data_IF_522376205768
#
_entry.id   IF_522376205768
#
_cell.length_a   1.000
_cell.length_b   1.000
_cell.length_c   1.000
_cell.angle_alpha   90.00
_cell.angle_beta   90.00
_cell.angle_gamma   90.00
#
_symmetry.space_group_name_H-M   'P 1'
#
loop_
_entity.id
_entity.type
_entity.pdbx_description
1 polymer ?
#
# COMPACT_ATOMS: atom_id res chain seq x y z
N UNK A 1 34.41 -47.54 0.39
CA UNK A 1 33.54 -46.97 1.24
C UNK A 1 33.17 -45.68 1.49
N UNK A 2 33.48 -44.73 0.35
CA UNK A 2 33.22 -43.19 0.93
C UNK A 2 32.20 -42.20 0.12
N UNK A 3 31.21 -43.23 -0.45
CA UNK A 3 29.97 -43.12 -1.00
C UNK A 3 28.74 -43.33 -0.85
N UNK A 4 28.67 -43.69 0.25
CA UNK A 4 27.28 -44.18 1.15
C UNK A 4 27.11 -42.95 2.62
N UNK A 5 28.01 -42.27 2.88
CA UNK A 5 27.79 -41.58 3.80
C UNK A 5 27.11 -40.13 3.10
N UNK A 6 27.07 -39.43 2.16
CA UNK A 6 26.53 -38.66 1.69
C UNK A 6 24.78 -38.28 1.53
N UNK A 7 23.98 -39.63 1.47
CA UNK A 7 22.61 -39.38 1.11
C UNK A 7 22.47 -39.66 2.84
N UNK A 8 22.94 -40.32 3.67
CA UNK A 8 22.78 -40.24 5.68
C UNK A 8 22.98 -38.88 5.71
N UNK A 9 23.52 -38.05 5.18
CA UNK A 9 23.75 -36.32 6.01
C UNK A 9 22.97 -35.89 5.38
N UNK A 10 21.82 -35.64 4.36
CA UNK A 10 20.89 -34.87 3.28
C UNK A 10 19.35 -35.69 4.28
N UNK A 11 19.85 -37.23 4.20
CA UNK A 11 18.03 -37.58 5.07
C UNK A 11 18.19 -37.07 6.29
N UNK A 12 19.27 -36.78 7.74
CA UNK A 12 19.21 -36.12 8.95
C UNK A 12 18.51 -34.63 8.62
N UNK A 13 18.98 -33.64 7.55
CA UNK A 13 18.71 -32.38 7.79
C UNK A 13 16.98 -32.21 7.10
N UNK A 14 16.35 -33.52 6.86
CA UNK A 14 15.17 -33.07 6.41
C UNK A 14 14.04 -33.49 7.68
N UNK A 15 14.28 -33.52 9.00
CA UNK A 15 13.72 -33.94 10.27
C UNK A 15 13.63 -32.90 11.49
N UNK A 16 14.28 -31.70 10.88
CA UNK A 16 14.04 -30.46 11.57
C UNK A 16 12.53 -29.75 11.03
N UNK A 17 11.42 -30.71 11.65
CA UNK A 17 10.09 -30.22 11.82
C UNK A 17 10.77 -28.98 12.91
N UNK A 18 10.52 -27.97 12.87
CA UNK A 18 10.79 -26.85 14.02
C UNK A 18 9.73 -27.59 15.02
N UNK A 19 10.06 -27.61 16.05
CA UNK A 19 9.49 -27.87 16.83
C UNK A 19 7.98 -26.69 17.96
N UNK A 20 7.19 -27.03 17.43
CA UNK A 20 6.39 -26.25 17.96
C UNK A 20 6.01 -26.38 19.16
N UNK A 21 6.72 -25.05 20.15
CA UNK A 21 6.82 -25.10 21.34
C UNK A 21 5.05 -24.36 21.74
N UNK A 22 4.69 -25.77 22.38
CA UNK A 22 3.02 -25.40 22.38
C UNK A 22 2.80 -24.89 23.89
N UNK A 23 2.08 -23.58 23.44
CA UNK A 23 1.89 -22.83 24.66
C UNK A 23 2.43 -23.66 26.33
N UNK A 24 2.99 -22.72 27.46
CA UNK A 24 3.15 -23.18 28.51
C UNK A 24 1.33 -23.17 29.00
N UNK A 25 1.01 -24.59 29.59
CA UNK A 25 -0.04 -25.15 30.30
C UNK A 25 -0.51 -24.13 31.33
N UNK A 26 0.43 -23.32 31.84
CA UNK A 26 0.41 -22.70 33.34
C UNK A 26 -0.22 -21.27 32.90
N UNK A 27 0.25 -20.52 31.88
CA UNK A 27 -0.28 -19.29 31.37
C UNK A 27 -2.03 -19.49 30.78
N UNK A 28 -2.17 -20.85 30.34
CA UNK A 28 -3.60 -21.02 30.48
C UNK A 28 -4.41 -21.55 31.35
N UNK A 29 -4.20 -21.78 32.51
CA UNK A 29 -4.51 -22.49 33.81
C UNK A 29 -5.53 -20.75 34.58
N UNK A 30 -4.90 -19.32 34.29
CA UNK A 30 -5.53 -17.97 34.48
C UNK A 30 -7.04 -18.29 33.80
N UNK A 31 -7.11 -18.75 32.87
CA UNK A 31 -8.57 -18.99 32.46
C UNK A 31 -9.58 -19.75 33.16
N UNK A 32 -8.99 -20.47 34.17
CA UNK A 32 -9.90 -21.75 34.34
C UNK A 32 -10.62 -21.70 36.00
N UNK A 33 -9.52 -20.38 36.79
CA UNK A 33 -10.32 -19.75 37.88
C UNK A 33 -11.51 -19.00 37.22
N UNK A 34 -12.39 -18.39 38.46
CA UNK A 34 -13.02 -17.05 37.90
C UNK A 34 -12.24 -16.06 38.48
N UNK A 35 -10.91 -15.63 38.86
CA UNK A 35 -10.11 -14.59 38.84
C UNK A 35 -9.67 -13.75 37.77
N UNK A 36 -10.74 -12.65 37.49
CA UNK A 36 -10.80 -11.40 36.29
C UNK A 36 -9.17 -10.88 36.52
N UNK A 37 -8.54 -10.86 37.72
CA UNK A 37 -7.09 -10.45 38.15
C UNK A 37 -6.12 -11.54 36.93
N UNK A 38 -6.14 -12.74 36.98
CA UNK A 38 -5.69 -13.88 36.63
C UNK A 38 -5.81 -13.60 35.23
N UNK A 39 -7.31 -13.57 34.66
CA UNK A 39 -7.55 -13.47 33.40
C UNK A 39 -6.63 -12.76 32.37
N UNK A 40 -6.54 -11.08 33.29
CA UNK A 40 -5.64 -9.77 32.39
C UNK A 40 -4.32 -10.03 32.25
N UNK A 41 -3.84 -10.83 33.34
CA UNK A 41 -2.24 -11.38 33.45
C UNK A 41 -2.13 -12.45 32.55
N UNK A 42 -2.31 -13.13 32.33
CA UNK A 42 -3.01 -13.73 30.92
C UNK A 42 -3.17 -13.59 29.67
N UNK A 43 -4.14 -12.50 29.17
CA UNK A 43 -4.06 -11.92 27.99
C UNK A 43 -2.77 -11.09 28.02
N UNK A 44 -2.41 -10.18 29.03
CA UNK A 44 -1.23 -9.39 28.55
C UNK A 44 0.51 -10.40 28.32
N UNK A 45 0.35 -11.69 29.03
CA UNK A 45 1.56 -12.41 28.74
C UNK A 45 1.30 -12.90 26.97
N UNK A 46 -0.04 -13.32 26.80
CA UNK A 46 0.03 -13.64 25.57
C UNK A 46 0.37 -12.75 24.40
N UNK A 47 -0.13 -11.57 24.53
CA UNK A 47 0.21 -10.21 23.85
C UNK A 47 1.84 -9.87 23.81
N UNK A 48 2.91 -10.62 24.84
CA UNK A 48 3.87 -10.86 24.64
C UNK A 48 4.96 -11.83 23.46
N UNK A 49 4.00 -12.64 23.61
CA UNK A 49 5.01 -14.07 23.17
C UNK A 49 4.54 -13.89 21.16
N UNK A 50 2.90 -13.60 21.13
CA UNK A 50 2.93 -13.04 19.47
C UNK A 50 2.84 -13.97 18.77
N UNK A 51 3.31 -15.66 19.40
CA UNK A 51 3.07 -16.92 18.08
C UNK A 51 2.12 -17.12 17.70
N UNK A 52 1.61 -18.28 16.91
CA UNK A 52 0.44 -18.43 16.48
C UNK A 52 -0.71 -19.26 17.49
N UNK A 53 0.06 -19.61 18.75
CA UNK A 53 -1.32 -20.65 19.16
C UNK A 53 -1.24 -19.30 20.32
N UNK A 54 -0.68 -18.30 20.81
CA UNK A 54 -1.44 -16.98 21.08
C UNK A 54 -2.24 -16.13 20.82
N UNK A 55 -1.93 -16.10 19.77
CA UNK A 55 -2.75 -15.49 18.28
C UNK A 55 -4.21 -16.18 18.31
N UNK A 56 -4.36 -17.92 18.59
CA UNK A 56 -5.38 -18.46 18.07
C UNK A 56 -6.30 -18.34 19.35
N UNK A 57 -5.51 -18.27 20.58
CA UNK A 57 -6.50 -17.98 22.21
C UNK A 57 -7.15 -16.47 22.09
N UNK A 58 -5.74 -16.18 21.76
CA UNK A 58 -6.89 -14.15 22.17
C UNK A 58 -8.11 -14.40 20.70
N UNK A 59 -7.53 -14.86 20.03
CA UNK A 59 -9.23 -15.46 18.75
C UNK A 59 -9.91 -15.48 19.43
N UNK A 60 -10.00 -16.95 19.82
CA UNK A 60 -11.27 -17.34 20.26
C UNK A 60 -11.49 -16.84 21.73
N UNK A 61 -10.97 -16.28 22.44
CA UNK A 61 -11.51 -15.49 23.37
C UNK A 61 -12.16 -14.29 23.55
N UNK A 62 -11.63 -13.42 21.98
CA UNK A 62 -12.34 -12.34 21.45
C UNK A 62 -13.80 -13.12 20.69
N UNK A 63 -13.56 -13.92 19.95
CA UNK A 63 -15.12 -14.95 19.70
C UNK A 63 -16.09 -15.57 20.59
N UNK A 64 -15.83 -15.52 21.50
CA UNK A 64 -16.53 -16.35 23.22
C UNK A 64 -16.09 -17.41 22.39
N UNK A 65 -15.39 -18.18 21.66
CA UNK A 65 -15.12 -19.33 21.97
C UNK A 65 -14.40 -20.20 22.75
N UNK A 66 -13.72 -19.59 23.75
CA UNK A 66 -13.09 -20.40 24.54
C UNK A 66 -14.02 -20.93 25.70
N UNK A 67 -13.56 -21.96 26.04
CA UNK A 67 -14.23 -23.08 26.80
C UNK A 67 -13.10 -23.64 28.17
N UNK A 68 -13.75 -23.68 29.26
CA UNK A 68 -12.99 -24.73 30.10
C UNK A 68 -13.72 -25.98 30.71
N UNK A 69 -12.87 -26.82 30.58
CA UNK A 69 -13.85 -28.01 31.43
C UNK A 69 -12.79 -28.75 32.39
N UNK A 70 -13.01 -28.40 33.36
CA UNK A 70 -12.16 -28.63 34.88
C UNK A 70 -11.33 -27.95 34.91
N UNK A 71 -9.52 -28.83 34.68
CA UNK A 71 -8.58 -27.64 34.47
C UNK A 71 -7.68 -27.73 33.00
N UNK A 72 -9.13 -28.29 31.85
CA UNK A 72 -8.04 -27.78 30.27
C UNK A 72 -9.18 -26.92 30.39
N UNK A 73 -8.21 -25.98 29.49
CA UNK A 73 -8.14 -24.89 28.46
C UNK A 73 -9.18 -25.17 26.99
N UNK A 74 -9.93 -25.14 26.21
CA UNK A 74 -10.61 -25.72 25.11
C UNK A 74 -11.38 -24.53 24.07
N UNK A 75 -10.71 -24.91 22.60
CA UNK A 75 -11.35 -23.23 21.84
C UNK A 75 -12.36 -24.48 20.96
N UNK A 76 -14.00 -23.91 20.86
CA UNK A 76 -14.77 -24.55 20.13
C UNK A 76 -15.28 -23.99 18.65
N UNK A 77 -14.27 -24.06 17.57
CA UNK A 77 -14.61 -24.02 16.34
C UNK A 77 -16.22 -23.70 15.56
N UNK A 78 -17.01 -24.37 16.52
CA UNK A 78 -18.38 -24.81 15.64
C UNK A 78 -18.68 -25.61 15.28
N UNK A 79 -17.88 -26.74 15.09
CA UNK A 79 -17.57 -28.14 14.51
C UNK A 79 -16.65 -28.86 15.68
N UNK A 80 -15.77 -28.88 15.76
CA UNK A 80 -14.90 -29.34 16.46
C UNK A 80 -14.23 -28.55 17.99
N UNK A 81 -13.56 -29.31 18.75
CA UNK A 81 -13.10 -29.14 20.11
C UNK A 81 -11.63 -29.17 19.92
N UNK A 82 -10.68 -27.91 19.87
CA UNK A 82 -9.36 -27.50 19.77
C UNK A 82 -8.74 -27.81 21.37
N UNK A 83 -7.85 -28.29 21.81
CA UNK A 83 -6.74 -28.11 22.93
C UNK A 83 -6.15 -26.84 22.94
N UNK A 84 -6.25 -26.05 23.42
CA UNK A 84 -5.97 -24.34 23.50
C UNK A 84 -4.31 -24.22 23.42
N UNK A 85 -3.53 -25.14 23.76
CA UNK A 85 -2.33 -24.81 24.25
C UNK A 85 -1.59 -25.60 23.03
N UNK A 86 -1.72 -26.59 22.34
CA UNK A 86 -1.64 -27.11 21.10
C UNK A 86 -2.10 -27.00 19.85
N UNK A 87 -3.39 -26.84 19.84
CA UNK A 87 -4.40 -26.38 18.82
C UNK A 87 -4.49 -28.25 17.84
N UNK A 88 -4.48 -28.91 19.00
CA UNK A 88 -5.06 -30.32 18.34
C UNK A 88 -6.51 -30.50 18.44
N UNK A 89 -6.85 -30.91 17.33
CA UNK A 89 -8.45 -31.33 17.64
C UNK A 89 -8.35 -33.07 18.70
N UNK A 90 -9.46 -32.47 19.34
CA UNK A 90 -9.88 -33.66 20.68
C UNK A 90 -11.14 -34.30 20.09
N UNK A 91 -10.68 -35.88 19.45
CA UNK A 91 -11.70 -36.95 19.08
C UNK A 91 -12.17 -36.84 20.78
N UNK A 92 -12.37 -36.58 21.70
CA UNK A 92 -13.09 -37.09 23.11
C UNK A 92 -12.58 -35.81 24.14
N UNK A 93 -13.92 -35.40 24.47
CA UNK A 93 -14.18 -34.06 25.05
C UNK A 93 -14.99 -33.84 26.33
N UNK A 94 -14.99 -33.83 27.62
CA UNK A 94 -15.58 -33.77 28.75
C UNK A 94 -16.86 -32.75 28.47
N UNK A 95 -18.37 -33.72 28.54
CA UNK A 95 -19.59 -32.82 27.88
C UNK A 95 -19.72 -31.44 28.55
N UNK A 96 -19.10 -31.44 30.19
CA UNK A 96 -19.33 -30.26 31.01
C UNK A 96 -18.03 -29.32 30.75
N UNK A 97 -18.35 -28.25 29.05
CA UNK A 97 -17.67 -27.18 29.32
C UNK A 97 -19.08 -25.85 29.70
N UNK A 98 -17.80 -24.74 30.04
CA UNK A 98 -18.40 -23.70 30.50
C UNK A 98 -17.56 -22.17 29.71
N UNK A 99 -18.11 -21.71 28.99
CA UNK A 99 -18.01 -20.63 28.35
C UNK A 99 -17.03 -19.13 29.42
N UNK A 100 -15.99 -19.47 29.15
CA UNK A 100 -15.49 -17.93 29.14
C UNK A 100 -15.51 -16.71 29.05
N UNK A 101 -16.35 -15.99 29.78
CA UNK A 101 -17.28 -14.89 30.10
C UNK A 101 -16.33 -13.63 29.58
N UNK A 102 -16.19 -12.88 28.95
CA UNK A 102 -15.59 -11.78 28.51
C UNK A 102 -16.79 -10.46 28.45
N UNK A 103 -16.12 -9.88 29.45
CA UNK A 103 -16.43 -8.63 29.76
C UNK A 103 -16.05 -7.20 29.06
N UNK A 104 -16.30 -6.38 28.91
CA UNK A 104 -15.83 -5.10 28.31
C UNK A 104 -14.42 -5.03 28.51
N UNK A 105 -13.58 -4.98 30.11
CA UNK A 105 -12.45 -4.54 30.32
C UNK A 105 -12.01 -5.96 30.08
N UNK A 106 -12.12 -6.98 29.65
CA UNK A 106 -11.29 -8.31 29.07
C UNK A 106 -11.39 -8.05 27.79
N UNK A 107 -12.23 -7.12 26.99
CA UNK A 107 -12.49 -7.05 25.39
C UNK A 107 -11.36 -5.88 25.24
N UNK A 108 -11.19 -4.77 25.83
CA UNK A 108 -10.21 -3.67 25.87
C UNK A 108 -8.49 -4.25 25.91
N UNK A 109 -8.77 -5.78 27.33
CA UNK A 109 -7.39 -5.96 27.36
C UNK A 109 -6.64 -6.95 26.24
N UNK A 110 -7.82 -8.27 25.40
CA UNK A 110 -7.54 -8.72 24.49
C UNK A 110 -7.37 -7.68 23.02
N UNK A 111 -7.98 -6.80 22.86
CA UNK A 111 -7.35 -5.93 22.01
C UNK A 111 -6.05 -5.19 21.82
N UNK A 112 -6.06 -5.05 23.21
CA UNK A 112 -4.21 -4.24 23.51
C UNK A 112 -3.56 -5.58 23.08
N UNK A 113 -3.55 -6.91 23.64
CA UNK A 113 -2.68 -7.37 23.83
C UNK A 113 -2.47 -8.24 22.19
N UNK A 114 -3.43 -8.34 21.02
CA UNK A 114 -3.55 -8.37 19.70
C UNK A 114 -2.83 -7.03 19.31
N UNK A 115 -2.46 -6.08 19.49
CA UNK A 115 -2.02 -4.81 18.96
C UNK A 115 -0.48 -5.11 18.97
N UNK A 116 -0.39 -5.74 20.76
CA UNK A 116 0.91 -5.54 20.62
C UNK A 116 1.51 -6.62 20.50
N UNK A 117 0.81 -7.90 20.02
CA UNK A 117 1.46 -9.17 19.32
C UNK A 117 1.88 -8.44 18.05
N UNK A 118 1.14 -7.92 16.95
CA UNK A 118 1.52 -7.10 15.70
C UNK A 118 2.86 -6.25 15.82
N UNK A 119 3.13 -5.46 17.02
CA UNK A 119 4.01 -4.76 16.97
C UNK A 119 5.61 -5.26 17.65
N UNK A 120 5.60 -6.22 18.23
CA UNK A 120 6.53 -7.17 18.85
C UNK A 120 7.04 -8.14 17.70
N UNK A 121 6.27 -8.72 17.11
CA UNK A 121 6.27 -9.77 15.72
C UNK A 121 8.16 -10.04 15.53
N UNK A 122 8.68 -10.98 15.17
CA UNK A 122 9.85 -11.20 14.82
C UNK A 122 9.70 -10.23 13.10
N UNK A 123 8.53 -10.18 12.29
CA UNK A 123 8.05 -10.18 11.02
C UNK A 123 8.53 -8.79 10.86
N UNK A 124 9.41 -8.18 9.94
CA UNK A 124 9.12 -6.51 9.75
C UNK A 124 7.75 -6.46 9.83
N UNK A 125 7.62 -6.48 8.37
CA UNK A 125 6.24 -6.63 7.35
C UNK A 125 4.73 -6.51 8.38
N UNK A 126 5.07 -7.47 9.29
CA UNK A 126 4.00 -7.00 10.51
C UNK A 126 3.90 -6.37 11.11
N UNK A 127 5.22 -5.97 11.93
CA UNK A 127 5.52 -4.45 12.31
C UNK A 127 5.00 -3.35 11.97
N UNK A 128 5.27 -2.80 10.83
CA UNK A 128 5.49 -1.76 9.64
C UNK A 128 3.49 -1.91 9.54
N UNK A 129 3.17 -2.66 9.08
CA UNK A 129 1.55 -2.82 9.11
C UNK A 129 0.98 -2.29 10.46
N UNK A 130 1.20 -3.05 11.80
CA UNK A 130 1.12 -2.64 12.62
C UNK A 130 0.85 -1.23 13.48
N UNK A 131 2.16 -0.62 12.82
CA UNK A 131 2.70 0.62 13.36
C UNK A 131 2.13 1.90 12.47
N UNK A 132 1.63 1.53 10.98
CA UNK A 132 1.07 2.06 9.91
C UNK A 132 -0.81 2.06 10.56
N UNK A 133 -1.28 0.78 10.99
CA UNK A 133 -2.78 1.38 11.68
C UNK A 133 -2.78 2.24 12.72
N UNK A 134 -2.07 2.34 14.16
CA UNK A 134 -2.00 2.73 15.10
C UNK A 134 -1.78 4.18 14.78
N UNK A 135 -0.43 4.54 13.91
CA UNK A 135 -0.43 6.32 12.93
C UNK A 135 -1.85 6.61 12.45
N UNK A 136 -2.74 5.58 12.12
CA UNK A 136 -3.44 6.67 11.47
C UNK A 136 -4.63 6.90 12.17
N UNK A 137 -5.16 5.60 13.39
CA UNK A 137 -6.47 6.05 14.24
C UNK A 137 -5.56 7.15 15.84
N UNK A 138 -4.87 7.43 15.80
CA UNK A 138 -4.15 8.13 16.85
C UNK A 138 -4.66 7.97 18.16
N UNK A 139 -4.57 6.79 18.87
CA UNK A 139 -5.59 5.94 20.15
C UNK A 139 -4.82 6.72 20.98
N UNK A 140 -5.07 7.39 22.44
CA UNK A 140 -4.01 7.85 23.23
C UNK A 140 -3.84 6.69 24.56
N UNK A 141 -4.92 5.86 24.56
CA UNK A 141 -4.84 5.04 25.64
C UNK A 141 -3.31 3.64 24.77
N UNK A 142 -3.07 4.42 23.37
CA UNK A 142 -2.14 3.08 23.11
C UNK A 142 -0.85 3.58 23.23
N UNK A 143 -0.53 4.87 23.56
CA UNK A 143 0.75 5.75 23.79
C UNK A 143 1.91 5.20 24.53
N UNK A 144 1.57 4.30 25.57
CA UNK A 144 2.93 3.42 26.71
C UNK A 144 3.02 2.24 25.29
N UNK A 145 2.22 1.03 24.81
CA UNK A 145 2.34 0.42 24.03
C UNK A 145 3.46 0.70 23.11
N UNK A 146 3.41 1.93 22.24
CA UNK A 146 3.92 2.56 21.25
C UNK A 146 5.37 2.97 21.55
N UNK A 147 5.56 3.55 23.03
CA UNK A 147 6.92 3.74 23.66
C UNK A 147 7.49 2.44 24.09
N UNK A 148 6.65 1.51 24.06
CA UNK A 148 8.01 0.39 24.34
C UNK A 148 7.70 -0.79 23.23
N UNK A 149 7.30 -0.37 21.50
CA UNK A 149 7.76 -1.01 20.45
C UNK A 149 9.15 0.00 20.27
N UNK A 150 8.83 1.58 19.94
CA UNK A 150 9.92 2.11 20.13
C UNK A 150 11.13 1.88 20.29
N UNK A 151 11.33 1.92 21.96
CA UNK A 151 12.76 1.43 22.96
C UNK A 151 12.94 -0.04 22.07
N UNK A 152 12.32 -1.08 21.43
CA UNK A 152 12.64 -2.34 21.27
C UNK A 152 13.07 -2.23 19.74
N UNK A 153 12.72 -1.33 18.85
CA UNK A 153 13.04 -1.58 17.44
C UNK A 153 14.28 -0.99 17.21
N UNK A 154 14.53 -2.01 15.88
CA UNK A 154 15.83 -1.82 15.31
C UNK A 154 15.92 -1.36 14.02
N UNK A 155 14.54 -1.60 13.49
CA UNK A 155 14.24 -0.80 12.05
C UNK A 155 14.31 0.28 12.22
N UNK A 156 14.86 0.94 10.67
CA UNK A 156 14.76 2.58 10.67
C UNK A 156 13.34 2.92 10.10
N UNK A 157 12.77 2.03 9.19
CA UNK A 157 11.52 2.51 8.51
C UNK A 157 10.22 2.26 9.23
N UNK A 158 10.44 0.91 10.46
CA UNK A 158 9.73 1.21 11.33
C UNK A 158 9.49 1.77 12.79
N UNK A 159 10.65 1.78 13.06
CA UNK A 159 10.72 3.35 14.30
C UNK A 159 10.56 4.61 13.12
N UNK A 160 10.52 5.19 12.59
CA UNK A 160 10.01 6.45 12.00
C UNK A 160 8.51 6.36 12.18
N UNK A 161 7.84 5.15 11.88
CA UNK A 161 6.26 4.80 11.96
C UNK A 161 6.08 4.83 12.92
N UNK A 162 6.48 4.28 14.17
CA UNK A 162 6.51 4.27 15.10
C UNK A 162 6.01 5.81 16.11
N UNK A 163 7.39 6.65 15.72
CA UNK A 163 7.49 7.90 15.89
C UNK A 163 6.70 8.86 15.52
N UNK A 164 5.79 8.65 14.23
CA UNK A 164 5.14 9.55 13.79
C UNK A 164 3.87 8.95 14.88
N UNK A 165 3.65 7.94 14.69
CA UNK A 165 2.31 7.12 15.57
C UNK A 165 2.40 8.05 16.83
N UNK A 166 3.62 7.86 17.39
CA UNK A 166 3.53 8.11 19.01
C UNK A 166 3.21 10.27 18.50
N UNK A 167 3.56 10.79 18.24
CA UNK A 167 4.01 12.01 18.10
C UNK A 167 2.42 12.27 17.89
N UNK A 168 1.69 11.99 16.58
CA UNK A 168 -0.02 11.90 16.66
C UNK A 168 -0.67 11.71 17.88
N UNK A 169 -0.17 11.15 18.83
CA UNK A 169 -1.21 10.93 20.08
C UNK A 169 -0.94 11.92 20.76
N UNK A 170 0.90 12.63 21.23
CA UNK A 170 1.29 13.17 22.19
C UNK A 170 0.88 14.38 21.63
N UNK A 171 0.85 15.06 20.72
CA UNK A 171 -0.08 16.75 20.36
C UNK A 171 -1.09 16.79 20.78
N UNK A 172 -1.78 15.25 21.20
CA UNK A 172 -3.36 16.01 22.44
C UNK A 172 -2.88 16.18 24.15
N UNK A 173 -1.52 16.02 24.25
CA UNK A 173 -1.10 15.95 25.25
C UNK A 173 -1.42 16.89 26.35
N UNK A 174 -1.50 17.02 27.73
CA UNK A 174 -1.53 18.12 28.73
C UNK A 174 -0.34 18.77 28.53
N UNK A 175 1.03 18.21 28.16
CA UNK A 175 2.04 19.26 28.62
C UNK A 175 2.64 20.21 27.26
N UNK A 176 2.62 21.25 27.31
CA UNK A 176 3.07 22.10 26.26
C UNK A 176 3.87 21.61 25.23
N UNK A 177 5.51 21.31 26.11
CA UNK A 177 6.63 20.68 25.48
C UNK A 177 6.43 19.46 24.85
N UNK A 178 5.57 18.16 25.12
CA UNK A 178 4.90 17.02 24.30
C UNK A 178 4.52 17.65 23.12
N UNK A 179 3.66 18.04 23.14
CA UNK A 179 3.16 18.86 22.33
C UNK A 179 4.10 19.56 21.02
N UNK A 180 4.84 20.46 21.56
CA UNK A 180 6.07 21.00 20.83
C UNK A 180 6.63 19.61 20.32
N UNK A 181 7.12 18.81 20.45
CA UNK A 181 7.82 17.86 20.43
C UNK A 181 7.04 17.23 18.75
N UNK A 182 6.20 16.94 19.46
CA UNK A 182 4.89 16.29 18.72
C UNK A 182 4.52 16.75 17.08
N UNK A 183 3.95 18.62 17.35
CA UNK A 183 4.32 18.70 16.37
C UNK A 183 5.56 19.10 15.23
N UNK A 184 6.75 19.06 15.73
CA UNK A 184 8.02 18.90 15.01
C UNK A 184 8.25 17.73 14.63
N UNK A 185 8.00 16.25 15.44
CA UNK A 185 8.16 15.40 14.44
C UNK A 185 6.80 14.93 13.17
N UNK A 186 5.89 15.60 13.46
CA UNK A 186 4.50 15.60 12.69
C UNK A 186 5.24 16.27 11.24
N UNK A 187 6.22 16.86 11.29
CA UNK A 187 6.74 17.89 9.94
C UNK A 187 7.25 16.85 8.89
N UNK A 188 7.58 15.70 9.13
CA UNK A 188 7.90 14.61 8.19
C UNK A 188 6.22 14.11 7.60
N UNK A 189 5.39 13.96 7.84
CA UNK A 189 3.98 13.11 7.97
C UNK A 189 3.69 14.09 6.41
N UNK A 190 3.28 13.26 5.25
CA UNK A 190 2.30 13.69 4.31
C UNK A 190 0.77 13.06 4.50
N UNK A 191 0.35 13.06 5.53
CA UNK A 191 -0.86 12.80 5.89
C UNK A 191 -1.75 13.19 5.88
N UNK A 192 -3.19 13.74 5.39
CA UNK A 192 -3.88 14.71 5.18
C UNK A 192 -5.05 15.08 6.55
N UNK A 193 -4.82 13.88 7.37
CA UNK A 193 -5.49 14.06 8.58
C UNK A 193 -4.79 14.62 9.74
N UNK A 194 -3.41 14.45 9.54
CA UNK A 194 -2.23 14.79 10.51
C UNK A 194 -2.32 16.53 10.05
N UNK A 195 -2.36 16.56 8.92
CA UNK A 195 -2.07 18.28 8.20
C UNK A 195 -3.55 18.70 8.72
N UNK A 196 -4.57 18.32 9.11
CA UNK A 196 -5.74 19.09 9.43
C UNK A 196 -5.97 19.11 10.99
N UNK A 197 -5.32 18.36 11.63
CA UNK A 197 -4.88 18.06 13.12
C UNK A 197 -3.82 19.32 13.94
N UNK A 198 -3.04 19.35 13.02
CA UNK A 198 -1.91 20.47 12.75
C UNK A 198 -2.67 21.77 12.41
N UNK A 199 -3.45 22.05 11.59
CA UNK A 199 -4.31 23.56 11.34
C UNK A 199 -5.10 23.58 12.51
N UNK A 200 -6.04 22.84 13.06
CA UNK A 200 -6.84 22.55 14.09
C UNK A 200 -6.53 23.78 15.07
N UNK A 201 -4.47 23.17 15.42
CA UNK A 201 -3.80 23.37 16.95
C UNK A 201 -3.65 24.85 16.41
N UNK A 202 -3.51 25.66 15.49
CA UNK A 202 -3.39 26.98 15.04
C UNK A 202 -4.31 28.06 16.02
N UNK A 203 -5.38 27.50 16.10
CA UNK A 203 -6.61 28.44 17.07
C UNK A 203 -6.51 28.65 18.40
N UNK A 204 -6.32 30.01 18.58
CA UNK A 204 -5.98 30.32 19.87
C UNK A 204 -7.18 29.32 20.97
N UNK A 205 -8.11 29.31 20.73
CA UNK A 205 -9.00 28.61 21.86
C UNK A 205 -8.26 27.05 21.83
N UNK A 206 -7.59 26.38 20.59
CA UNK A 206 -7.08 24.83 20.88
C UNK A 206 -5.72 24.85 21.28
N UNK A 207 -4.84 25.88 21.17
CA UNK A 207 -3.52 25.99 21.51
C UNK A 207 -3.14 27.24 22.54
N UNK A 208 -3.10 27.21 23.70
CA UNK A 208 -2.92 28.75 24.17
C UNK A 208 -1.65 28.77 24.31
N UNK A 209 -0.77 28.08 23.89
CA UNK A 209 1.05 28.19 23.77
C UNK A 209 1.40 28.77 22.60
N UNK A 210 1.97 29.69 22.89
CA UNK A 210 2.77 30.66 21.43
C UNK A 210 4.03 29.82 21.27
N UNK A 211 4.64 29.40 21.56
CA UNK A 211 5.98 27.98 21.12
C UNK A 211 5.11 26.81 20.54
N UNK A 212 4.06 26.31 20.87
CA UNK A 212 3.52 24.96 20.56
C UNK A 212 3.03 26.20 19.03
N UNK A 213 2.15 26.66 19.17
CA UNK A 213 1.51 27.02 17.63
C UNK A 213 2.70 27.47 16.95
N UNK A 214 3.77 28.27 17.52
CA UNK A 214 4.74 28.76 15.95
C UNK A 214 5.33 27.05 15.82
N UNK A 215 5.64 26.12 16.26
CA UNK A 215 6.39 24.87 15.98
C UNK A 215 5.15 24.37 14.99
N UNK A 216 3.90 24.45 15.61
CA UNK A 216 2.86 23.94 14.65
C UNK A 216 2.98 24.53 13.47
N UNK A 217 3.11 25.63 12.82
CA UNK A 217 2.98 26.65 12.09
C UNK A 217 4.60 26.31 11.12
N UNK A 218 5.31 25.90 11.98
CA UNK A 218 6.86 25.36 10.88
C UNK A 218 6.80 24.34 10.49
N UNK A 219 5.80 23.47 10.98
CA UNK A 219 5.51 21.88 10.48
C UNK A 219 4.64 22.17 9.34
N UNK A 220 3.44 22.95 9.58
CA UNK A 220 2.54 22.89 8.26
C UNK A 220 3.79 23.67 7.19
N UNK A 221 3.77 24.38 7.10
CA UNK A 221 4.67 25.25 6.35
C UNK A 221 5.98 24.25 5.60
N UNK A 222 6.25 23.67 6.34
CA UNK A 222 7.75 22.37 5.83
C UNK A 222 6.75 21.68 4.93
N UNK A 223 5.91 20.74 5.33
CA UNK A 223 4.50 19.73 4.62
C UNK A 223 4.30 20.42 3.79
N UNK A 224 3.76 21.78 3.17
CA UNK A 224 2.88 22.51 2.71
C UNK A 224 4.37 22.59 1.16
N UNK A 225 5.14 23.12 1.32
CA UNK A 225 6.70 23.13 0.64
C UNK A 225 6.99 22.04 0.08
N UNK A 226 7.19 20.76 0.98
CA UNK A 226 7.08 19.19 0.27
C UNK A 226 6.01 18.84 -0.97
N UNK A 227 5.33 19.32 -0.30
CA UNK A 227 3.66 18.85 -1.22
C UNK A 227 4.14 19.96 -2.58
N UNK A 228 4.11 21.37 -2.26
CA UNK A 228 4.21 22.26 -3.47
C UNK A 228 5.24 21.62 -4.20
N UNK A 229 6.54 21.43 -4.15
CA UNK A 229 7.60 20.71 -4.88
C UNK A 229 7.32 19.79 -5.67
N UNK A 230 6.74 19.00 -5.33
CA UNK A 230 5.98 17.46 -5.16
C UNK A 230 5.05 17.69 -6.74
N UNK A 231 4.45 18.34 -6.91
CA UNK A 231 3.07 18.44 -7.71
C UNK A 231 3.66 19.60 -8.62
N UNK A 232 4.31 20.70 -8.09
CA UNK A 232 5.47 21.71 -9.30
C UNK A 232 6.01 20.56 -10.25
N UNK A 233 7.11 19.37 -9.98
CA UNK A 233 7.35 18.41 -10.67
C UNK A 233 6.78 17.88 -11.37
N UNK A 234 5.59 17.26 -10.89
CA UNK A 234 4.78 16.58 -11.93
C UNK A 234 4.17 17.16 -12.91
N UNK A 235 3.81 18.21 -12.33
CA UNK A 235 3.36 19.28 -13.13
C UNK A 235 3.99 19.80 -14.51
N UNK A 236 5.77 20.18 -13.95
CA UNK A 236 6.25 20.52 -15.25
C UNK A 236 6.51 19.46 -15.91
N UNK A 237 6.75 18.06 -15.46
CA UNK A 237 6.95 17.17 -16.34
C UNK A 237 6.06 16.42 -16.96
N UNK A 238 4.53 16.98 -16.95
CA UNK A 238 3.17 16.90 -17.55
C UNK A 238 3.27 17.80 -18.49
N UNK A 239 3.27 18.98 -18.60
CA UNK A 239 3.63 20.27 -19.36
C UNK A 239 4.97 20.06 -20.28
N UNK A 240 5.95 19.29 -20.16
CA UNK A 240 7.09 19.37 -21.01
C UNK A 240 6.56 17.93 -21.87
N UNK A 241 6.21 16.95 -21.01
CA UNK A 241 5.58 15.40 -21.77
C UNK A 241 4.33 16.16 -23.20
N UNK A 242 3.43 16.93 -22.68
CA UNK A 242 2.26 17.27 -23.46
C UNK A 242 2.75 18.32 -24.60
N UNK A 243 3.67 18.98 -23.66
CA UNK A 243 4.43 20.32 -24.66
C UNK A 243 5.16 19.59 -26.59
N UNK A 244 5.75 18.40 -25.72
CA UNK A 244 6.71 17.87 -26.24
C UNK A 244 6.23 17.44 -27.99
N UNK A 245 4.99 16.45 -27.02
CA UNK A 245 4.18 16.19 -28.13
C UNK A 245 3.17 17.03 -29.33
N UNK A 246 2.80 18.05 -28.60
CA UNK A 246 2.55 19.39 -29.63
C UNK A 246 3.58 19.58 -30.53
N UNK A 247 4.70 19.85 -30.05
CA UNK A 247 5.59 20.80 -30.66
C UNK A 247 6.18 20.06 -31.87
N UNK A 248 6.56 17.95 -31.34
CA UNK A 248 6.45 17.20 -32.81
C UNK A 248 5.50 17.57 -33.84
N UNK A 249 3.59 17.26 -33.24
CA UNK A 249 3.12 17.47 -34.07
C UNK A 249 2.97 18.76 -35.21
N UNK A 250 3.17 19.62 -34.20
CA UNK A 250 3.78 21.08 -34.86
C UNK A 250 4.81 21.07 -35.77
N UNK A 251 5.57 20.82 -35.47
CA UNK A 251 6.78 20.52 -36.29
C UNK A 251 6.64 19.67 -37.30
N UNK A 252 6.02 18.54 -37.70
CA UNK A 252 5.57 17.64 -38.72
C UNK A 252 4.89 18.50 -39.37
N UNK A 253 3.27 18.83 -38.93
CA UNK A 253 2.67 20.33 -40.44
C UNK A 253 3.42 21.09 -40.45
N UNK A 254 4.84 22.08 -40.17
CA UNK A 254 5.83 22.79 -40.48
C UNK A 254 6.60 22.28 -41.70
N UNK A 255 7.30 21.44 -41.55
CA UNK A 255 7.70 20.65 -42.72
C UNK A 255 7.24 20.45 -43.52
N UNK A 256 5.69 19.35 -43.93
CA UNK A 256 4.72 19.23 -44.79
C UNK A 256 4.52 19.95 -45.50
N UNK A 257 3.87 21.45 -44.80
CA UNK A 257 3.27 23.12 -45.70
C UNK A 257 4.89 23.45 -45.85
N UNK A 258 6.31 24.05 -45.67
CA UNK A 258 6.80 24.31 -45.71
C UNK A 258 7.75 24.13 -47.27
N UNK A 259 7.60 22.69 -47.28
CA UNK A 259 8.52 21.97 -48.13
C UNK A 259 7.34 21.70 -49.53
N UNK A 260 6.17 22.03 -49.28
CA UNK A 260 5.22 21.33 -50.37
C UNK A 260 3.83 22.54 -50.96
N UNK A 261 4.38 23.62 -49.83
CA UNK A 261 2.87 24.84 -50.58
C UNK A 261 1.63 24.32 -50.19
N UNK A 262 1.44 23.06 -50.11
CA UNK A 262 0.44 22.68 -49.75
C UNK A 262 -0.79 22.90 -48.24
N UNK A 263 -1.85 23.24 -48.38
CA UNK A 263 -2.19 22.97 -46.93
C UNK A 263 -2.90 21.68 -46.69
N UNK A 264 -2.47 21.02 -45.89
CA UNK A 264 -2.98 19.21 -45.20
C UNK A 264 -3.80 19.10 -44.27
N UNK A 265 -5.07 19.26 -44.40
CA UNK A 265 -5.71 19.27 -42.87
C UNK A 265 -5.80 17.67 -42.38
N UNK A 266 -5.21 17.07 -43.44
CA UNK A 266 -5.67 15.31 -42.87
C UNK A 266 -4.10 15.16 -42.30
N UNK A 267 -3.52 15.83 -41.51
CA UNK A 267 -2.07 15.61 -41.22
C UNK A 267 -2.45 14.96 -39.64
N UNK A 268 -3.90 15.27 -38.88
CA UNK A 268 -4.52 14.96 -37.79
C UNK A 268 -4.56 13.19 -38.14
N UNK A 269 -4.99 12.77 -38.87
CA UNK A 269 -5.17 11.71 -39.37
C UNK A 269 -4.36 10.68 -39.78
N UNK A 270 -3.25 11.12 -40.30
CA UNK A 270 -1.54 10.15 -40.04
C UNK A 270 -1.33 9.86 -38.68
N UNK A 271 -1.70 11.08 -37.45
CA UNK A 271 -1.16 10.83 -36.64
C UNK A 271 -2.21 9.64 -35.84
N UNK A 272 -3.61 9.75 -35.81
CA UNK A 272 -4.35 8.70 -35.48
C UNK A 272 -3.92 7.21 -36.26
N UNK A 273 -3.71 7.45 -37.29
CA UNK A 273 -3.36 5.79 -37.55
C UNK A 273 -2.11 5.32 -37.49
N UNK A 274 -1.51 6.26 -36.96
CA UNK A 274 -0.15 5.80 -36.06
C UNK A 274 -0.16 5.30 -34.36
N UNK A 275 -1.33 5.97 -33.60
CA UNK A 275 -2.30 5.37 -32.74
C UNK A 275 -2.51 4.40 -33.06
N UNK A 276 -3.58 3.41 -33.88
CA UNK A 276 -4.27 2.92 -34.23
C UNK A 276 -2.87 1.56 -34.43
N UNK A 277 -2.10 2.02 -35.34
CA UNK A 277 -0.87 0.96 -35.19
C UNK A 277 -0.03 0.57 -33.98
N UNK A 278 0.29 1.38 -33.28
CA UNK A 278 0.48 1.40 -31.68
C UNK A 278 -0.53 0.18 -30.71
N UNK A 279 -1.35 0.78 -31.16
CA UNK A 279 -2.83 -0.05 -30.63
C UNK A 279 -2.85 -1.60 -30.58
N UNK A 280 -3.11 -1.95 -32.02
CA UNK A 280 -2.58 -3.16 -32.70
C UNK A 280 -1.42 -3.76 -32.22
N UNK A 281 -0.25 -3.41 -32.60
CA UNK A 281 0.81 -4.16 -31.80
C UNK A 281 0.95 -4.28 -30.59
N UNK A 282 0.10 -3.29 -29.65
CA UNK A 282 0.28 -3.97 -28.29
C UNK A 282 -0.54 -5.05 -27.53
N UNK A 283 -2.02 -5.06 -28.27
CA UNK A 283 -3.23 -6.09 -28.72
C UNK A 283 -2.18 -7.68 -29.27
N UNK A 284 -1.35 -7.43 -30.04
CA UNK A 284 -0.62 -8.68 -30.65
C UNK A 284 0.27 -9.17 -29.73
N UNK A 285 0.92 -8.40 -28.97
CA UNK A 285 1.82 -8.68 -27.93
C UNK A 285 1.09 -8.95 -26.41
N UNK A 286 0.00 -8.26 -26.28
CA UNK A 286 -0.70 -8.94 -24.89
C UNK A 286 -1.21 -10.32 -25.49
N UNK A 287 -1.56 -10.70 -26.76
CA UNK A 287 -2.08 -12.27 -27.14
C UNK A 287 -1.23 -13.08 -27.59
N UNK A 288 -0.31 -12.86 -28.16
CA UNK A 288 0.80 -13.99 -28.68
C UNK A 288 2.44 -13.86 -27.67
N UNK A 289 2.62 -12.80 -27.55
CA UNK A 289 3.93 -12.64 -25.58
C UNK A 289 3.48 -12.28 -24.76
N UNK A 290 2.45 -12.55 -23.89
CA UNK A 290 2.46 -12.11 -22.81
C UNK A 290 3.84 -11.90 -21.72
N UNK A 291 4.60 -12.66 -21.95
CA UNK A 291 5.92 -12.88 -21.34
C UNK A 291 6.71 -11.53 -21.48
N UNK A 292 6.17 -11.03 -23.02
CA UNK A 292 7.08 -9.84 -23.25
C UNK A 292 6.30 -8.47 -23.54
N UNK A 293 4.59 -8.57 -23.01
CA UNK A 293 3.72 -7.61 -23.27
C UNK A 293 3.97 -6.11 -22.96
N UNK A 294 5.24 -5.81 -22.11
CA UNK A 294 5.81 -4.48 -21.67
C UNK A 294 6.67 -3.98 -22.58
N UNK A 295 7.11 -4.72 -23.60
CA UNK A 295 8.23 -4.28 -24.55
C UNK A 295 7.93 -3.79 -25.93
N UNK A 296 6.33 -4.17 -26.03
CA UNK A 296 5.58 -3.84 -27.24
C UNK A 296 6.04 -2.32 -27.90
N UNK A 297 6.46 -1.18 -27.02
CA UNK A 297 6.59 0.28 -27.65
C UNK A 297 7.74 -0.15 -28.01
N UNK A 298 8.81 -0.96 -28.29
CA UNK A 298 9.67 -0.71 -29.10
C UNK A 298 9.27 -1.52 -30.41
N UNK A 299 8.58 -2.28 -30.29
CA UNK A 299 7.87 -2.77 -31.83
C UNK A 299 7.31 -1.82 -32.09
N UNK A 300 6.13 -1.20 -31.57
CA UNK A 300 4.77 0.27 -32.09
C UNK A 300 5.52 1.01 -32.30
N UNK A 301 6.88 1.78 -32.24
CA UNK A 301 7.47 2.69 -32.86
C UNK A 301 7.30 2.71 -34.18
N UNK A 302 8.70 1.58 -34.76
CA UNK A 302 9.17 1.50 -36.41
C UNK A 302 7.35 1.13 -36.86
N UNK A 303 6.54 0.46 -36.22
CA UNK A 303 5.89 -0.12 -36.83
C UNK A 303 4.55 0.80 -37.57
N UNK A 304 3.95 1.68 -36.23
CA UNK A 304 3.19 2.65 -36.43
C UNK A 304 4.29 4.07 -37.78
N UNK A 305 5.32 4.22 -37.73
CA UNK A 305 5.94 4.93 -38.32
C UNK A 305 5.97 4.75 -40.12
N UNK A 306 6.34 3.27 -40.14
CA UNK A 306 6.10 2.70 -41.17
C UNK A 306 4.79 2.26 -41.79
N UNK A 307 3.69 2.27 -40.93
CA UNK A 307 1.92 2.23 -41.27
C UNK A 307 1.72 3.93 -41.60
N UNK A 308 1.68 4.83 -40.90
CA UNK A 308 1.71 6.03 -41.28
C UNK A 308 2.39 6.33 -42.55
N UNK A 309 3.14 6.30 -42.67
CA UNK A 309 4.37 6.72 -43.98
C UNK A 309 3.83 5.86 -45.29
N UNK A 310 3.48 4.76 -45.22
CA UNK A 310 2.42 3.97 -46.03
C UNK A 310 1.12 4.62 -46.31
N UNK A 311 0.35 5.13 -45.82
CA UNK A 311 -0.74 5.34 -45.69
C UNK A 311 -0.83 7.39 -46.23
N UNK A 312 0.74 7.91 -45.90
CA UNK A 312 0.59 9.13 -46.32
C UNK A 312 1.57 9.16 -48.18
N UNK A 313 2.23 7.74 -48.19
CA UNK A 313 2.75 7.67 -49.83
C UNK A 313 1.49 7.25 -50.48
N UNK A 314 0.61 6.96 -50.38
CA UNK A 314 -0.52 6.45 -51.00
C UNK A 314 -1.79 7.55 -51.13
N UNK A 315 -1.83 8.72 -49.99
CA UNK A 315 -2.36 9.86 -50.06
C UNK A 315 -1.42 10.73 -51.50
N UNK A 316 -0.31 10.90 -51.08
CA UNK A 316 1.12 11.86 -52.29
C UNK A 316 0.52 10.97 -53.79
N UNK A 317 0.00 9.88 -53.91
CA UNK A 317 0.33 9.18 -55.05
C UNK A 317 -1.13 9.62 -55.56
N UNK A 318 -1.64 9.36 -54.88
CA UNK A 318 -3.44 9.06 -55.33
C UNK A 318 -4.27 10.58 -55.71
N UNK A 319 -3.85 11.59 -54.27
CA UNK A 319 -4.29 12.93 -54.55
C UNK A 319 -3.64 14.00 -54.52
N UNK A 320 -2.73 13.70 -53.90
CA UNK A 320 -2.13 15.60 -53.40
C UNK A 320 -0.99 16.07 -54.61
N UNK A 321 -0.36 15.08 -55.59
CA UNK A 321 0.33 15.59 -55.98
C UNK A 321 -0.24 15.69 -57.40
N UNK A 322 -1.66 15.84 -57.68
CA UNK A 322 -2.30 16.05 -58.96
C UNK A 322 -2.85 17.52 -58.29
N UNK A 323 -2.74 18.16 -57.31
CA UNK A 323 -2.99 19.19 -56.70
C UNK A 323 -1.79 19.86 -56.13
N UNK A 324 -0.44 20.01 -56.97
CA UNK A 324 0.15 20.68 -56.66
C UNK A 324 0.15 22.38 -57.61
N UNK A 325 0.73 23.34 -56.90
CA UNK A 325 0.30 24.59 -57.47
C UNK A 325 -1.33 25.45 -57.12
N UNK A 326 -2.22 24.23 -56.22
CA UNK A 326 -3.53 25.16 -56.20
C UNK A 326 -3.81 24.71 -54.81
N UNK A 327 -3.23 25.62 -54.30
CA UNK A 327 -3.73 25.72 -52.94
C UNK A 327 -5.44 25.41 -52.13
N UNK A 328 -6.57 26.35 -52.83
CA UNK A 328 -7.68 26.15 -51.66
C UNK A 328 -8.23 24.70 -52.35
N UNK A 329 -7.84 23.67 -53.42
CA UNK A 329 -8.34 22.99 -53.69
C UNK A 329 -7.70 21.40 -53.22
N UNK A 330 -6.30 22.02 -52.71
CA UNK A 330 -6.03 21.10 -51.97
C UNK A 330 -6.28 20.76 -50.33
N UNK A 331 -6.56 22.01 -49.78
CA UNK A 331 -7.30 22.68 -48.83
C UNK A 331 -8.56 21.37 -48.55
N UNK A 332 -9.61 21.80 -49.47
CA UNK A 332 -10.93 21.05 -50.28
C UNK A 332 -10.59 19.58 -50.07
N UNK A 333 -9.65 18.98 -50.55
CA UNK A 333 -9.14 17.67 -51.16
C UNK A 333 -8.26 16.86 -49.91
N UNK A 334 -7.81 17.15 -49.16
CA UNK A 334 -7.26 17.17 -48.09
C UNK A 334 -8.46 17.18 -46.74
N UNK A 335 -9.10 18.07 -46.77
CA UNK A 335 -10.54 17.82 -45.53
C UNK A 335 -11.28 16.66 -46.44
N UNK A 336 -11.69 15.90 -47.20
CA UNK A 336 -12.41 14.92 -47.62
C UNK A 336 -12.23 13.58 -47.65
N UNK A 337 -10.67 13.81 -47.62
CA UNK A 337 -9.91 12.81 -47.33
C UNK A 337 -9.01 12.13 -45.67
N UNK A 338 -9.34 13.33 -45.16
CA UNK A 338 -9.85 13.34 -43.09
C UNK A 338 -10.84 12.97 -43.55
N UNK A 339 -12.01 13.09 -43.95
CA UNK A 339 -13.39 12.77 -43.44
C UNK A 339 -13.53 10.82 -43.80
N UNK A 340 -12.94 10.37 -45.00
CA UNK A 340 -13.01 9.64 -45.64
C UNK A 340 -12.09 8.17 -44.37
N UNK A 341 -10.78 9.14 -43.80
CA UNK A 341 -9.75 8.45 -43.06
C UNK A 341 -10.75 8.33 -41.57
N UNK A 342 -11.35 9.13 -40.64
CA UNK A 342 -11.64 9.31 -39.33
C UNK A 342 -13.11 7.94 -39.87
N UNK A 343 -13.81 7.90 -41.27
CA UNK A 343 -14.92 6.83 -41.25
C UNK A 343 -13.99 5.36 -41.35
N UNK A 344 -13.33 5.02 -42.09
CA UNK A 344 -12.77 3.92 -42.28
C UNK A 344 -11.55 3.39 -40.84
N UNK A 345 -11.50 4.36 -39.95
CA UNK A 345 -11.05 3.90 -38.92
C UNK A 345 -11.21 3.26 -37.73
#
# INVERSE_FOLDING_TARGET
MRRILLPALILLLTIAAPVRAALDPALLQGFVDDDFGAKLEAIARLGEIGDEDARRVLGALADESLMVAGERVLIFDGENVLDAATGEVLADYPDNMDQVMVNNRLRVAIEAARSAMELFSPERARRLAAAKVLRERGDASKLPLLQKALEREKDSDVGAVLELAAARVQLGSAEPIERLKAAEALSESSDQAVINLLRARLEPEVEGDDAVRAAVKGSLASIERRLAMAQATGTLFTGLSLGSILLLAALGLAITYGVMGVINMAHGELLMVGAYATYVVQGQFASHWPAMADNYLLAAIPVSFFVAAAVGVLMERTVIRFLYGRPLESLLATWGLSLVLIQTA
#
